data_IF_994698355431
#
_entry.id   IF_994698355431
#
_cell.length_a   1.000
_cell.length_b   1.000
_cell.length_c   1.000
_cell.angle_alpha   90.00
_cell.angle_beta   90.00
_cell.angle_gamma   90.00
#
_symmetry.space_group_name_H-M   'P 1'
#
loop_
_entity.id
_entity.type
_entity.pdbx_description
1 polymer ?
#
# COMPACT_ATOMS: atom_id res chain seq x y z
N UNK A 1 -10.09 -2.44 15.42
CA UNK A 1 -8.66 -1.31 15.50
C UNK A 1 -9.62 -0.36 15.43
N UNK A 2 -9.36 1.03 15.46
CA UNK A 2 -10.24 2.54 15.11
C UNK A 2 -9.66 2.43 13.81
N UNK A 3 -11.01 2.60 12.50
CA UNK A 3 -10.66 2.90 11.05
C UNK A 3 -10.10 4.38 11.45
N UNK A 4 -9.35 5.19 10.36
CA UNK A 4 -8.96 6.26 9.63
C UNK A 4 -9.34 6.84 8.84
N UNK A 5 -9.48 7.52 8.53
CA UNK A 5 -10.35 8.27 7.30
C UNK A 5 -8.42 8.89 6.71
N UNK A 6 -7.90 8.80 5.48
CA UNK A 6 -6.70 9.24 5.15
C UNK A 6 -7.02 9.67 3.33
N UNK A 7 -6.52 10.75 2.98
CA UNK A 7 -6.51 11.11 1.89
C UNK A 7 -5.33 10.43 1.02
N UNK A 8 -5.36 9.91 0.15
CA UNK A 8 -4.65 9.35 -1.09
C UNK A 8 -4.17 9.92 -2.42
N UNK A 9 -3.43 10.20 -2.62
CA UNK A 9 -3.17 11.24 -3.64
C UNK A 9 -2.00 10.67 -4.04
N UNK A 10 -2.13 10.14 -5.92
CA UNK A 10 -1.49 9.45 -6.79
C UNK A 10 -1.23 9.98 -7.85
N UNK A 11 0.13 10.53 -7.57
CA UNK A 11 0.76 11.46 -8.95
C UNK A 11 0.90 10.65 -9.65
N UNK A 12 0.80 11.16 -11.27
CA UNK A 12 1.57 10.70 -12.30
C UNK A 12 2.32 11.84 -13.32
N UNK A 13 3.31 12.60 -12.42
CA UNK A 13 3.53 13.92 -13.11
C UNK A 13 2.94 14.27 -14.34
N UNK A 14 1.50 14.60 -14.38
CA UNK A 14 1.15 15.55 -15.26
C UNK A 14 0.40 14.66 -16.43
N UNK A 15 0.84 13.08 -16.64
CA UNK A 15 0.97 12.76 -17.36
C UNK A 15 -0.54 12.02 -17.17
N UNK A 16 -1.05 10.81 -18.09
CA UNK A 16 -2.39 10.23 -18.15
C UNK A 16 -2.09 9.13 -17.31
N UNK A 17 -3.70 8.65 -16.84
CA UNK A 17 -3.23 7.66 -15.48
C UNK A 17 -3.55 6.26 -16.18
N UNK A 18 -2.51 5.47 -16.49
CA UNK A 18 -2.51 4.11 -16.97
C UNK A 18 -3.70 2.93 -16.22
N UNK A 19 -4.41 2.73 -16.53
CA UNK A 19 -5.41 1.93 -16.28
C UNK A 19 -4.84 0.72 -15.50
N UNK A 20 -4.12 0.15 -16.35
CA UNK A 20 -3.30 -1.26 -16.26
C UNK A 20 -2.08 -0.71 -15.01
N UNK A 21 -1.77 0.26 -15.16
CA UNK A 21 -0.79 0.56 -13.54
C UNK A 21 -1.39 0.77 -12.38
N UNK A 22 -3.20 2.12 -12.62
CA UNK A 22 -3.78 1.90 -11.25
C UNK A 22 -4.57 0.55 -10.82
N UNK A 23 -4.57 -0.41 -11.43
CA UNK A 23 -5.29 -1.75 -11.15
C UNK A 23 -4.18 -3.03 -10.40
N UNK A 24 -2.96 -2.58 -11.19
CA UNK A 24 -2.02 -3.21 -10.65
C UNK A 24 -1.84 -2.55 -9.18
N UNK A 25 -1.43 -1.07 -8.91
CA UNK A 25 -1.35 -0.42 -8.06
C UNK A 25 -2.15 -0.86 -6.71
N UNK A 26 -3.68 -0.82 -7.18
CA UNK A 26 -4.50 -1.26 -6.15
C UNK A 26 -4.56 -2.67 -5.46
N UNK A 27 -3.77 -3.01 -6.43
CA UNK A 27 -3.99 -4.55 -6.19
C UNK A 27 -2.52 -5.54 -5.50
N UNK A 28 -1.80 -4.62 -5.80
CA UNK A 28 -0.43 -4.47 -4.61
C UNK A 28 -0.72 -3.87 -3.30
N UNK A 29 -1.41 -2.67 -2.90
CA UNK A 29 -1.68 -1.93 -2.29
C UNK A 29 -2.55 -2.66 -1.26
N UNK A 30 -3.94 -3.30 -1.50
CA UNK A 30 -4.59 -4.00 -1.16
C UNK A 30 -3.85 -5.14 -0.57
N UNK A 31 -3.04 -5.93 -1.21
CA UNK A 31 -2.07 -6.92 -0.53
C UNK A 31 -1.13 -6.82 0.93
N UNK A 32 -0.41 -5.26 0.54
CA UNK A 32 0.03 -5.18 1.43
C UNK A 32 -0.13 -4.66 2.62
N UNK A 33 -1.95 -3.95 2.38
CA UNK A 33 -2.62 -4.18 4.07
C UNK A 33 -3.59 -5.37 4.69
N UNK A 34 -3.65 -6.00 4.03
CA UNK A 34 -3.74 -7.32 4.11
C UNK A 34 -2.63 -7.93 4.98
N UNK A 35 -1.77 -7.64 4.42
CA UNK A 35 -0.52 -8.18 5.11
C UNK A 35 0.07 -7.62 6.53
N UNK A 36 -0.36 -6.47 6.05
CA UNK A 36 -0.69 -5.79 7.72
C UNK A 36 -1.05 -6.19 8.72
N UNK A 37 -2.58 -6.36 8.38
CA UNK A 37 -3.55 -7.07 9.26
C UNK A 37 -3.36 -8.33 9.99
N UNK A 38 -2.52 -8.99 8.90
CA UNK A 38 -2.31 -10.52 9.88
C UNK A 38 -1.28 -10.23 10.44
N UNK A 39 -0.33 -9.70 9.97
CA UNK A 39 1.10 -9.70 10.98
C UNK A 39 0.62 -9.12 12.45
N UNK A 40 -0.12 -7.93 12.23
CA UNK A 40 -1.00 -7.40 13.20
C UNK A 40 -1.84 -7.99 14.65
N UNK A 41 -2.08 -9.16 13.89
CA UNK A 41 -2.92 -10.10 14.62
C UNK A 41 -2.38 -11.20 15.21
N UNK A 42 -1.42 -11.48 14.65
CA UNK A 42 -0.46 -12.63 15.31
C UNK A 42 0.62 -12.16 16.15
N UNK A 43 1.17 -11.12 15.63
CA UNK A 43 2.22 -10.35 16.77
C UNK A 43 1.98 -9.27 17.50
N UNK A 44 0.85 -8.44 17.28
CA UNK A 44 0.55 -7.09 17.77
C UNK A 44 0.89 -6.18 17.05
N UNK A 45 0.60 -4.76 17.30
CA UNK A 45 0.95 -3.42 16.49
C UNK A 45 1.80 -3.19 16.66
N UNK A 46 2.98 -3.78 17.57
CA UNK A 46 4.45 -3.09 17.80
C UNK A 46 5.26 -3.92 16.61
N UNK A 47 5.02 -5.25 16.24
CA UNK A 47 6.00 -5.73 15.26
C UNK A 47 6.22 -5.66 13.65
N UNK A 48 5.54 -4.79 13.45
CA UNK A 48 4.87 -4.11 12.07
C UNK A 48 5.81 -3.94 11.13
N UNK A 49 6.82 -4.67 10.46
CA UNK A 49 8.03 -4.94 10.29
C UNK A 49 8.24 -5.58 8.64
N UNK A 50 9.28 -4.73 8.04
CA UNK A 50 9.46 -5.46 6.41
C UNK A 50 9.96 -6.92 6.62
N UNK A 51 11.00 -7.46 7.43
CA UNK A 51 11.21 -8.56 7.03
C UNK A 51 9.93 -9.58 7.67
N UNK A 52 8.70 -9.05 8.81
CA UNK A 52 8.03 -10.11 8.88
C UNK A 52 7.09 -10.50 7.57
N UNK A 53 7.18 -8.84 6.78
CA UNK A 53 6.29 -9.31 5.50
C UNK A 53 7.35 -10.04 5.09
N UNK A 54 8.25 -10.36 4.59
CA UNK A 54 9.17 -10.82 3.51
C UNK A 54 8.68 -12.45 4.42
N UNK A 55 8.87 -12.87 5.96
CA UNK A 55 8.53 -13.90 6.24
C UNK A 55 7.35 -14.42 5.81
N UNK A 56 6.05 -13.49 6.07
CA UNK A 56 4.99 -13.86 5.68
C UNK A 56 4.73 -14.37 3.69
N UNK A 57 5.51 -13.38 3.00
CA UNK A 57 5.43 -13.60 1.13
C UNK A 57 6.37 -14.73 1.47
N UNK A 58 7.33 -15.15 1.63
CA UNK A 58 7.86 -16.80 1.80
C UNK A 58 7.36 -17.97 2.10
N UNK A 59 6.55 -17.28 3.52
CA UNK A 59 5.61 -18.83 3.75
C UNK A 59 4.30 -18.68 3.43
N UNK A 60 3.36 -17.88 2.64
CA UNK A 60 2.75 -18.19 1.68
C UNK A 60 3.26 -19.31 0.10
N UNK A 61 4.53 -18.57 -0.08
CA UNK A 61 5.21 -19.18 -1.59
C UNK A 61 5.06 -20.34 -1.66
N UNK A 62 5.85 -20.98 -0.06
CA UNK A 62 6.08 -22.21 0.22
C UNK A 62 4.72 -23.44 0.17
N UNK A 63 3.73 -22.97 0.74
CA UNK A 63 2.08 -23.33 1.10
C UNK A 63 1.27 -23.09 -0.08
N UNK A 64 1.37 -21.72 -1.10
CA UNK A 64 -0.06 -22.01 -1.92
C UNK A 64 1.14 -22.38 -3.68
N UNK A 65 0.22 -22.84 -4.19
CA UNK A 65 0.33 -22.77 -5.51
C UNK A 65 0.21 -21.20 -6.84
N UNK A 66 -0.68 -20.08 -5.39
CA UNK A 66 -1.26 -19.10 -6.05
C UNK A 66 -0.30 -18.03 -6.49
N UNK A 67 -0.04 -16.75 -6.71
CA UNK A 67 0.81 -16.05 -6.64
C UNK A 67 0.37 -15.28 -5.33
N UNK A 68 1.38 -15.16 -4.73
CA UNK A 68 1.24 -14.30 -3.27
C UNK A 68 0.10 -13.07 -3.30
N UNK A 69 -0.10 -11.81 -3.70
CA UNK A 69 -0.10 -10.90 -4.19
C UNK A 69 -1.99 -11.34 -4.28
N UNK A 70 -2.42 -12.63 -5.16
CA UNK A 70 -3.36 -12.87 -5.49
C UNK A 70 -4.66 -13.35 -4.04
N UNK A 71 -3.18 -14.20 -3.59
CA UNK A 71 -3.75 -14.74 -2.09
C UNK A 71 -4.20 -14.06 -1.41
N UNK A 72 -2.86 -12.84 -1.10
CA UNK A 72 -3.18 -11.92 -0.07
C UNK A 72 -4.88 -10.98 -0.64
N UNK A 73 -4.45 -10.51 -1.97
CA UNK A 73 -5.81 -9.84 -2.41
C UNK A 73 -7.09 -10.27 -2.58
N UNK A 74 -7.03 -11.55 -2.34
CA UNK A 74 -8.51 -12.50 -1.68
C UNK A 74 -9.20 -12.59 -0.52
N UNK A 75 -7.91 -12.73 0.21
CA UNK A 75 -8.64 -12.55 2.23
C UNK A 75 -9.67 -11.43 2.40
N UNK A 76 -10.69 -12.43 2.78
CA UNK A 76 -11.59 -10.96 3.32
C UNK A 76 -10.76 -10.57 4.92
N UNK A 77 -11.02 -8.98 5.46
CA UNK A 77 -10.43 -8.36 6.13
C UNK A 77 -11.91 -7.81 7.22
N UNK A 78 -12.91 -8.12 6.85
CA UNK A 78 -14.27 -8.02 7.64
C UNK A 78 -14.39 -7.09 8.10
N UNK A 79 -14.17 -6.56 9.62
CA UNK A 79 -14.22 -4.60 10.09
C UNK A 79 -12.91 -4.33 9.74
N UNK A 80 -11.94 -4.63 9.46
CA UNK A 80 -10.48 -4.13 9.19
C UNK A 80 -10.38 -3.78 7.83
N UNK A 81 -11.53 -4.16 7.24
CA UNK A 81 -11.38 -3.90 5.18
C UNK A 81 -10.86 -2.60 5.22
N UNK A 82 -10.30 -2.52 4.09
CA UNK A 82 -9.60 -1.26 3.41
C UNK A 82 -10.18 -0.63 2.40
N UNK A 83 -11.05 0.38 2.73
CA UNK A 83 -12.47 0.72 2.21
C UNK A 83 -12.02 2.18 0.96
N UNK A 84 -12.71 2.38 -0.52
CA UNK A 84 -12.74 3.86 -0.96
C UNK A 84 -13.84 4.30 -0.59
N UNK A 85 -14.10 5.30 0.00
CA UNK A 85 -15.16 6.59 0.15
C UNK A 85 -15.45 7.34 -0.85
N UNK A 86 -14.55 8.07 -1.63
CA UNK A 86 -14.35 8.59 -2.45
C UNK A 86 -13.27 8.85 -3.80
N UNK A 87 -13.49 8.78 -4.99
CA UNK A 87 -12.72 9.35 -6.16
C UNK A 87 -12.75 10.56 -6.72
N UNK A 88 -11.94 11.13 -6.43
CA UNK A 88 -11.72 12.60 -7.21
C UNK A 88 -11.07 12.02 -8.27
N UNK A 89 -12.08 12.43 -9.77
CA UNK A 89 -11.18 12.07 -10.86
C UNK A 89 -9.98 13.56 -11.81
N UNK A 90 -9.56 13.97 -10.39
CA UNK A 90 -8.47 15.05 -11.40
C UNK A 90 -6.58 14.34 -11.39
N UNK A 91 -6.23 15.14 -11.92
CA UNK A 91 -4.55 15.20 -11.95
C UNK A 91 -3.77 15.86 -11.12
N UNK A 92 -3.36 14.95 -9.53
CA UNK A 92 -3.81 13.86 -9.46
C UNK A 92 -4.28 13.18 -8.82
N UNK A 93 -4.68 12.27 -9.27
CA UNK A 93 -6.13 11.22 -8.20
C UNK A 93 -5.81 11.31 -7.01
N UNK A 94 -6.97 11.88 -6.81
CA UNK A 94 -7.55 11.78 -5.27
C UNK A 94 -8.12 10.86 -4.67
N UNK A 95 -8.15 9.84 -3.66
CA UNK A 95 -9.15 9.22 -3.37
C UNK A 95 -8.86 9.24 -1.42
N UNK A 96 -10.39 8.88 -1.26
CA UNK A 96 -10.53 8.87 0.17
C UNK A 96 -10.28 7.77 0.59
N UNK A 97 -9.93 7.23 1.69
CA UNK A 97 -9.71 5.83 2.10
C UNK A 97 -10.03 5.59 3.78
N UNK A 98 -10.79 4.59 3.58
CA UNK A 98 -10.59 4.39 4.80
C UNK A 98 -10.21 2.86 5.40
N UNK A 99 -9.17 2.67 6.62
CA UNK A 99 -8.67 1.69 7.15
C UNK A 99 -7.99 1.65 8.59
N UNK A 100 -7.50 0.45 8.82
CA UNK A 100 -6.85 0.97 10.05
C UNK A 100 -5.56 1.59 10.43
N UNK A 101 -5.29 2.62 11.01
CA UNK A 101 -4.01 3.79 11.38
C UNK A 101 -3.05 2.73 11.30
N UNK A 102 -2.81 1.64 12.34
CA UNK A 102 -1.39 1.32 12.26
C UNK A 102 -0.99 0.10 10.90
N UNK A 103 -2.11 -0.01 10.24
CA UNK A 103 -1.65 -0.75 9.31
C UNK A 103 -1.27 0.27 8.21
N UNK A 104 -2.24 0.85 7.65
CA UNK A 104 -2.33 1.86 6.87
C UNK A 104 -0.75 2.65 6.86
N UNK A 105 -0.27 2.97 8.26
CA UNK A 105 1.44 3.82 8.13
C UNK A 105 2.45 2.15 8.02
N UNK A 106 1.80 0.92 7.66
CA UNK A 106 2.91 0.04 7.40
C UNK A 106 2.64 0.11 5.82
N UNK A 107 1.69 0.00 5.30
CA UNK A 107 1.57 0.11 3.74
C UNK A 107 2.13 1.31 3.09
N UNK A 108 2.35 2.36 3.51
CA UNK A 108 2.64 3.76 3.63
C UNK A 108 4.22 3.45 3.08
N UNK A 109 4.88 2.71 3.84
CA UNK A 109 6.58 2.78 4.29
C UNK A 109 6.98 1.57 2.94
N UNK A 110 5.79 0.87 2.09
CA UNK A 110 6.06 -0.28 1.09
C UNK A 110 6.07 0.60 0.02
N UNK A 111 5.09 1.38 -0.49
CA UNK A 111 5.29 2.24 -1.37
C UNK A 111 6.10 3.08 -1.43
N UNK A 112 6.95 3.76 -0.55
CA UNK A 112 7.91 5.09 -0.37
C UNK A 112 6.90 5.92 -0.75
N UNK A 113 6.15 6.44 -0.05
CA UNK A 113 4.89 7.15 -0.03
C UNK A 113 5.08 8.23 1.21
N UNK A 114 5.09 9.47 1.05
CA UNK A 114 5.00 10.52 1.92
C UNK A 114 4.15 10.96 2.56
N UNK A 115 4.03 11.29 4.12
CA UNK A 115 2.69 11.60 4.32
C UNK A 115 2.71 12.63 4.58
N UNK A 116 1.75 13.93 4.49
CA UNK A 116 1.60 14.92 5.59
C UNK A 116 0.50 14.83 6.37
N UNK A 117 0.93 15.32 7.52
CA UNK A 117 0.23 15.56 8.78
C UNK A 117 0.20 17.26 9.12
N UNK A 118 -0.78 18.12 9.66
CA UNK A 118 -1.12 19.36 9.76
C UNK A 118 -0.07 20.31 9.14
N UNK A 119 0.50 20.12 7.61
CA UNK A 119 1.43 21.09 7.03
C UNK A 119 2.51 20.45 6.96
N UNK A 120 2.70 19.26 8.00
CA UNK A 120 4.57 18.74 7.94
C UNK A 120 4.48 17.46 6.70
N UNK A 121 5.19 17.51 5.76
CA UNK A 121 5.51 16.55 5.16
C UNK A 121 6.59 15.52 5.66
N UNK A 122 6.38 14.32 5.90
CA UNK A 122 7.41 13.33 6.48
C UNK A 122 7.61 12.15 5.35
N UNK A 123 8.80 11.63 4.65
CA UNK A 123 9.23 10.43 4.03
C UNK A 123 9.27 9.31 5.28
N UNK A 124 8.20 8.43 5.09
CA UNK A 124 8.55 7.49 6.26
C UNK A 124 9.50 6.54 6.02
N UNK A 125 10.93 6.60 6.22
CA UNK A 125 11.68 5.98 5.76
C UNK A 125 12.12 4.72 7.28
N UNK A 126 11.79 4.84 8.58
CA UNK A 126 11.42 3.98 9.71
C UNK A 126 10.17 3.76 10.01
N UNK A 127 10.21 2.79 10.79
CA UNK A 127 9.04 3.15 11.90
C UNK A 127 8.90 3.51 13.49
N UNK A 128 8.91 4.78 13.17
CA UNK A 128 9.35 5.17 14.36
C UNK A 128 8.00 6.38 13.77
N UNK A 129 6.96 6.37 13.91
CA UNK A 129 5.71 7.06 13.18
C UNK A 129 4.58 7.16 14.55
N UNK A 130 4.99 6.75 15.61
CA UNK A 130 4.09 6.73 16.51
C UNK A 130 3.14 8.56 17.12
N UNK A 131 2.27 8.43 16.38
CA UNK A 131 1.54 9.95 16.58
C UNK A 131 0.94 10.73 14.84
N UNK A 132 1.63 9.94 13.98
CA UNK A 132 1.63 11.17 12.65
C UNK A 132 -0.46 10.74 11.87
N UNK A 133 -0.84 9.54 12.33
CA UNK A 133 -1.94 9.08 11.72
C UNK A 133 -3.00 9.17 13.09
N UNK A 134 -2.40 9.80 14.36
CA UNK A 134 -3.56 10.31 15.51
C UNK A 134 -4.07 12.01 14.99
N UNK A 135 -2.98 12.21 14.18
CA UNK A 135 -3.72 13.79 13.53
C UNK A 135 -5.47 13.59 12.74
N UNK A 136 -6.06 14.93 12.74
CA UNK A 136 -7.52 14.54 12.20
C UNK A 136 -7.06 14.62 10.93
N UNK A 137 -6.26 15.12 10.02
CA UNK A 137 -6.00 15.16 8.47
C UNK A 137 -4.76 14.61 8.34
N UNK A 138 -4.69 13.13 7.65
CA UNK A 138 -3.99 12.83 6.85
C UNK A 138 -3.65 12.53 5.63
N UNK A 139 -2.51 13.18 4.66
CA UNK A 139 -2.19 12.58 3.31
C UNK A 139 -1.53 12.09 3.06
N UNK A 140 -1.59 10.85 2.37
CA UNK A 140 -0.57 9.67 2.06
C UNK A 140 -0.36 10.30 0.67
N UNK A 141 0.74 10.70 0.31
CA UNK A 141 1.41 10.82 -1.38
C UNK A 141 1.70 9.93 -1.51
N UNK A 142 1.35 9.15 -2.81
CA UNK A 142 2.52 8.12 -3.03
C UNK A 142 3.19 8.69 -4.22
N UNK A 143 4.57 8.03 -4.13
CA UNK A 143 5.42 8.68 -5.76
C UNK A 143 5.05 8.58 -6.62
N UNK A 144 5.58 9.01 -8.11
CA UNK A 144 5.06 8.96 -9.55
C UNK A 144 4.73 7.30 -9.85
N UNK A 145 3.07 7.07 -9.95
CA UNK A 145 2.22 5.77 -9.86
C UNK A 145 3.43 4.33 -9.96
N UNK A 146 4.39 4.69 -10.79
CA UNK A 146 5.31 3.27 -11.29
C UNK A 146 6.24 3.56 -10.97
N UNK A 147 6.81 4.19 -9.58
CA UNK A 147 7.32 4.04 -8.87
C UNK A 147 6.98 3.34 -7.53
N UNK A 148 5.69 3.99 -7.31
CA UNK A 148 5.11 3.19 -5.92
C UNK A 148 4.77 2.10 -6.44
N UNK A 149 4.35 1.51 -7.73
CA UNK A 149 4.23 0.40 -7.95
C UNK A 149 5.65 -0.94 -8.18
N UNK A 150 6.64 -0.45 -8.13
CA UNK A 150 7.76 -0.87 -8.31
C UNK A 150 8.34 -0.88 -7.07
N UNK A 151 8.23 -0.23 -6.12
CA UNK A 151 8.70 -0.09 -4.46
C UNK A 151 7.49 -1.42 -3.69
N UNK A 152 6.12 -1.61 -4.70
CA UNK A 152 5.31 -2.38 -4.14
C UNK A 152 5.59 -3.87 -4.27
N UNK A 153 6.27 -3.85 -5.79
CA UNK A 153 6.70 -5.05 -6.30
C UNK A 153 8.16 -5.77 -5.75
N UNK A 154 8.94 -4.73 -5.72
CA UNK A 154 9.90 -5.44 -4.98
C UNK A 154 9.75 -5.64 -3.40
N UNK A 155 8.94 -5.06 -2.65
CA UNK A 155 8.59 -5.81 -1.26
C UNK A 155 7.63 -7.01 -1.14
N UNK A 156 7.22 -7.36 -2.21
CA UNK A 156 6.82 -8.82 -2.56
C UNK A 156 7.60 -9.74 -3.39
N UNK A 157 8.62 -9.19 -3.36
CA UNK A 157 10.17 -10.50 -4.20
C UNK A 157 9.62 -10.81 -5.40
N UNK A 158 9.20 -9.68 -6.24
CA UNK A 158 8.96 -9.48 -7.44
C UNK A 158 10.01 -8.80 -8.24
N UNK A 159 10.78 -8.94 -8.95
CA UNK A 159 11.89 -7.90 -9.82
C UNK A 159 10.63 -7.15 -10.65
N UNK A 160 11.01 -5.70 -10.64
CA UNK A 160 10.38 -4.89 -11.57
C UNK A 160 10.10 -5.44 -13.23
N UNK A 161 9.32 -5.73 -13.54
CA UNK A 161 9.04 -6.79 -14.60
C UNK A 161 8.93 -4.73 -15.58
N UNK A 162 10.07 -5.18 -16.26
CA UNK A 162 10.34 -4.07 -17.18
C UNK A 162 9.34 -4.62 -18.31
N UNK A 163 8.38 -3.89 -18.57
CA UNK A 163 7.49 -4.16 -19.96
C UNK A 163 8.37 -4.60 -21.35
N UNK A 164 7.65 -5.97 -21.28
CA UNK A 164 8.61 -6.28 -22.78
C UNK A 164 7.40 -5.50 -24.23
N UNK A 165 7.55 -4.81 -24.96
CA UNK A 165 6.42 -4.35 -25.89
C UNK A 165 6.29 -6.18 -26.36
N UNK A 166 4.93 -6.39 -26.73
CA UNK A 166 4.08 -7.48 -27.80
C UNK A 166 4.78 -7.44 -28.84
N UNK A 167 5.66 -6.12 -29.01
CA UNK A 167 6.05 -5.97 -30.32
C UNK A 167 7.32 -6.84 -30.74
N UNK A 168 7.77 -7.64 -29.55
CA UNK A 168 9.15 -8.71 -29.46
C UNK A 168 8.28 -10.12 -29.44
N UNK A 169 7.03 -10.46 -29.52
CA UNK A 169 6.44 -11.75 -30.17
C UNK A 169 6.59 -12.32 -31.48
#
# INVERSE_FOLDING_TARGET
MLKKECVLVIETDGGGISSYELTEFFRYFRAAYVAGVKISESSGISALSKDELIRLVNRIKLIQSVDVVDYLFKIDCENNELEFLDIQRENPLSCIISGSASVLEFVVIFCGATVVSNGVEVKIDEVNVAGIFKAENVVIKIPPLSKGLNELRAAFGKEAACRRKIDDL
#
